data_IF_279067555325
#
_entry.id   IF_279067555325
#
_cell.length_a   1.000
_cell.length_b   1.000
_cell.length_c   1.000
_cell.angle_alpha   90.00
_cell.angle_beta   90.00
_cell.angle_gamma   90.00
#
_symmetry.space_group_name_H-M   'P 1'
#
loop_
_entity.id
_entity.type
_entity.pdbx_description
1 polymer ?
#
# COMPACT_ATOMS: atom_id res chain seq x y z
N UNK A 1 -26.41 -22.25 8.46
CA UNK A 1 -25.04 -21.63 8.11
C UNK A 1 -24.02 -22.13 8.26
N UNK A 2 -22.79 -22.34 7.21
CA UNK A 2 -21.55 -22.46 7.55
C UNK A 2 -20.75 -21.47 8.64
N UNK A 3 -20.06 -21.99 9.77
CA UNK A 3 -19.29 -21.37 11.20
C UNK A 3 -18.48 -20.99 9.93
N UNK A 4 -17.95 -19.71 9.39
CA UNK A 4 -16.78 -19.29 9.09
C UNK A 4 -15.74 -19.26 9.87
N UNK A 5 -14.72 -19.68 10.06
CA UNK A 5 -13.57 -20.00 10.90
C UNK A 5 -12.08 -19.15 10.84
N UNK A 6 -12.61 -17.64 11.47
CA UNK A 6 -11.39 -17.02 10.77
C UNK A 6 -9.57 -17.89 11.06
N UNK A 7 -8.95 -17.28 9.94
CA UNK A 7 -7.90 -18.24 9.77
C UNK A 7 -7.20 -17.71 10.92
N UNK A 8 -6.58 -18.27 11.92
CA UNK A 8 -5.97 -18.27 13.60
C UNK A 8 -4.54 -17.86 12.90
N UNK A 9 -4.09 -17.72 11.48
CA UNK A 9 -2.74 -17.15 10.91
C UNK A 9 -2.83 -15.63 10.72
N UNK A 10 -4.18 -15.37 10.26
CA UNK A 10 -4.51 -14.01 9.67
C UNK A 10 -3.52 -12.57 10.21
N UNK A 11 -3.86 -12.22 11.33
CA UNK A 11 -2.97 -11.80 11.88
C UNK A 11 -1.26 -11.32 11.96
N UNK A 12 -0.78 -12.62 11.86
CA UNK A 12 0.80 -13.07 11.68
C UNK A 12 1.33 -12.84 10.19
N UNK A 13 -0.10 -13.16 9.41
CA UNK A 13 0.37 -12.50 7.79
C UNK A 13 0.19 -11.49 6.92
N UNK A 14 -0.56 -10.76 7.84
CA UNK A 14 -0.42 -8.72 7.76
C UNK A 14 -1.00 -8.07 8.63
N UNK A 15 -0.56 -6.94 8.99
CA UNK A 15 -0.63 -5.89 9.13
C UNK A 15 -1.58 -4.66 8.54
N UNK A 16 -2.52 -4.07 9.22
CA UNK A 16 -3.17 -2.71 8.93
C UNK A 16 -2.22 -1.80 9.02
N UNK A 17 -2.20 -0.87 8.40
CA UNK A 17 -1.60 0.57 8.40
C UNK A 17 -2.09 1.71 7.84
N UNK A 18 -2.47 2.57 9.17
CA UNK A 18 -3.47 3.87 8.75
C UNK A 18 -2.47 4.71 8.08
N UNK A 19 -2.39 5.72 7.10
CA UNK A 19 -1.65 6.89 6.82
C UNK A 19 -2.34 7.74 6.09
N UNK A 20 -2.67 9.39 5.90
CA UNK A 20 -3.38 10.39 5.30
C UNK A 20 -2.59 10.23 4.23
N UNK A 21 -3.27 10.26 2.72
CA UNK A 21 -3.12 10.68 1.68
C UNK A 21 -3.95 12.24 1.29
N UNK A 22 -3.10 12.82 0.33
CA UNK A 22 -4.11 14.18 -0.29
C UNK A 22 -4.53 14.04 -0.99
N UNK A 23 -5.89 14.59 -1.07
CA UNK A 23 -7.25 15.08 -2.25
C UNK A 23 -6.89 14.29 -3.53
N UNK A 24 -5.79 14.88 -4.43
CA UNK A 24 -5.23 14.72 -5.46
C UNK A 24 -4.81 12.92 -5.53
N UNK A 25 -3.46 12.58 -4.52
CA UNK A 25 -3.42 11.41 -4.68
C UNK A 25 -4.74 10.46 -4.22
N UNK A 26 -5.70 10.90 -3.71
CA UNK A 26 -6.74 10.05 -3.71
C UNK A 26 -7.37 10.03 -4.88
N UNK A 27 -7.92 11.15 -5.53
CA UNK A 27 -8.29 11.21 -6.76
C UNK A 27 -7.53 10.21 -8.00
N UNK A 28 -6.22 10.35 -8.10
CA UNK A 28 -5.53 9.43 -9.38
C UNK A 28 -5.83 8.61 -9.51
N UNK A 29 -5.92 7.71 -7.53
CA UNK A 29 -6.03 6.08 -7.76
C UNK A 29 -7.25 5.61 -8.07
N UNK A 30 -8.42 7.05 -7.29
CA UNK A 30 -9.46 6.55 -7.66
C UNK A 30 -9.85 6.61 -9.57
N UNK A 31 -9.53 7.32 -9.97
CA UNK A 31 -9.33 7.41 -11.70
C UNK A 31 -8.86 6.33 -12.30
N UNK A 32 -7.84 5.40 -11.82
CA UNK A 32 -6.72 3.92 -12.20
C UNK A 32 -7.86 3.28 -12.06
N UNK A 33 -8.78 3.05 -10.91
CA UNK A 33 -9.51 2.21 -10.51
C UNK A 33 -10.98 1.77 -11.09
N UNK A 34 -11.43 3.13 -11.94
CA UNK A 34 -12.90 3.05 -12.48
C UNK A 34 -13.27 2.07 -13.56
N UNK A 35 -11.80 1.95 -14.39
CA UNK A 35 -12.00 1.06 -15.78
C UNK A 35 -12.42 -0.59 -15.48
N UNK A 36 -12.26 -0.59 -14.46
CA UNK A 36 -11.70 -1.73 -13.29
C UNK A 36 -12.52 -2.49 -11.97
N UNK A 37 -13.99 -1.36 -12.01
CA UNK A 37 -14.55 -1.00 -10.49
C UNK A 37 -14.19 -1.31 -9.42
N UNK A 38 -12.61 -0.83 -9.02
CA UNK A 38 -11.54 -0.78 -8.05
C UNK A 38 -12.11 0.37 -7.26
N UNK A 39 -11.91 0.05 -5.84
CA UNK A 39 -11.58 1.51 -5.40
C UNK A 39 -10.27 2.08 -5.05
N UNK A 40 -10.02 3.62 -4.93
CA UNK A 40 -8.80 4.00 -4.50
C UNK A 40 -8.24 3.21 -3.65
N UNK A 41 -8.50 2.55 -2.43
CA UNK A 41 -7.44 1.64 -1.68
C UNK A 41 -7.41 0.42 -1.97
N UNK A 42 -8.19 -0.32 -3.54
CA UNK A 42 -7.41 -1.45 -3.48
C UNK A 42 -6.75 -1.18 -4.83
N UNK A 43 -6.73 0.12 -5.65
CA UNK A 43 -5.62 0.67 -6.12
C UNK A 43 -4.33 0.67 -5.58
N UNK A 44 -4.44 1.53 -4.48
CA UNK A 44 -3.04 1.88 -3.80
C UNK A 44 -2.39 0.33 -2.84
N UNK A 45 -3.48 -0.52 -2.89
CA UNK A 45 -3.05 -1.51 -1.84
C UNK A 45 -2.28 -2.64 -3.17
N UNK A 46 -2.73 -2.76 -4.41
CA UNK A 46 -1.92 -3.45 -5.50
C UNK A 46 -0.74 -2.86 -5.89
N UNK A 47 -0.64 -1.16 -6.43
CA UNK A 47 0.14 -0.73 -6.62
C UNK A 47 1.33 -0.28 -5.71
N UNK A 48 1.08 -0.48 -4.50
CA UNK A 48 2.06 -0.83 -3.10
C UNK A 48 2.88 -2.19 -3.57
N UNK A 49 2.06 -3.24 -3.75
CA UNK A 49 2.08 -4.65 -3.90
C UNK A 49 3.49 -4.98 -5.25
N UNK A 50 3.24 -3.81 -6.28
CA UNK A 50 4.07 -4.25 -7.54
C UNK A 50 4.84 -3.50 -7.17
N UNK A 51 4.88 -2.16 -6.74
CA UNK A 51 6.42 -1.78 -6.20
C UNK A 51 7.08 -2.66 -5.24
N UNK A 52 6.88 -3.05 -4.25
CA UNK A 52 7.51 -4.19 -3.57
C UNK A 52 7.93 -5.40 -4.33
N UNK A 53 7.06 -6.31 -4.95
CA UNK A 53 7.28 -6.66 -5.41
C UNK A 53 8.19 -7.28 -6.98
N UNK A 54 8.20 -5.52 -7.55
CA UNK A 54 9.57 -5.54 -8.22
C UNK A 54 10.90 -5.11 -7.84
N UNK A 55 10.87 -4.64 -6.40
CA UNK A 55 12.30 -4.26 -5.93
C UNK A 55 12.48 -2.83 -6.31
N UNK A 56 11.32 -2.12 -7.09
CA UNK A 56 12.04 -0.50 -7.29
C UNK A 56 11.50 0.01 -5.80
N UNK A 57 12.66 1.11 -6.13
CA UNK A 57 13.03 2.01 -5.05
C UNK A 57 13.17 3.55 -5.67
N UNK A 58 12.12 4.40 -4.65
CA UNK A 58 12.16 5.64 -5.23
C UNK A 58 13.93 6.58 -4.79
N UNK A 59 14.42 6.66 -5.85
CA UNK A 59 15.48 7.79 -5.20
C UNK A 59 14.99 8.83 -4.37
N UNK A 60 15.15 8.82 -3.29
CA UNK A 60 14.53 9.77 -2.22
C UNK A 60 15.98 10.49 -1.92
N UNK A 61 15.90 12.04 -2.34
CA UNK A 61 17.06 12.81 -2.57
C UNK A 61 17.71 12.83 -1.27
N UNK A 62 17.89 12.13 0.01
CA UNK A 62 17.28 12.42 1.45
C UNK A 62 18.77 11.91 2.04
N UNK A 63 19.68 12.15 2.50
CA UNK A 63 20.81 11.94 3.32
C UNK A 63 20.03 10.54 4.19
N UNK A 64 20.76 9.22 3.88
CA UNK A 64 20.32 7.66 4.88
C UNK A 64 20.73 8.54 6.49
N UNK A 65 20.33 7.44 7.39
CA UNK A 65 20.44 7.90 8.74
C UNK A 65 22.20 7.54 9.04
N UNK A 66 22.98 6.96 8.46
CA UNK A 66 24.10 6.70 8.40
C UNK A 66 24.87 8.07 7.83
N UNK A 67 24.49 8.62 6.61
CA UNK A 67 25.45 9.76 6.44
C UNK A 67 24.69 11.14 7.07
N UNK A 68 23.54 10.94 7.72
CA UNK A 68 23.33 12.12 8.87
C UNK A 68 23.79 12.40 10.28
N UNK A 69 25.10 11.50 10.49
CA UNK A 69 25.98 10.92 11.43
C UNK A 69 27.58 11.68 11.54
N UNK A 70 27.65 11.76 10.50
CA UNK A 70 29.03 12.49 9.87
C UNK A 70 28.90 13.74 9.82
#
# INVERSE_FOLDING_TARGET
MRKVIPNPYFESLSKEITFRLDFHSIDYYKKLGEPYGLSAEEMIYRYLRYIAGSGYTIDINEPTLAERQT
#
